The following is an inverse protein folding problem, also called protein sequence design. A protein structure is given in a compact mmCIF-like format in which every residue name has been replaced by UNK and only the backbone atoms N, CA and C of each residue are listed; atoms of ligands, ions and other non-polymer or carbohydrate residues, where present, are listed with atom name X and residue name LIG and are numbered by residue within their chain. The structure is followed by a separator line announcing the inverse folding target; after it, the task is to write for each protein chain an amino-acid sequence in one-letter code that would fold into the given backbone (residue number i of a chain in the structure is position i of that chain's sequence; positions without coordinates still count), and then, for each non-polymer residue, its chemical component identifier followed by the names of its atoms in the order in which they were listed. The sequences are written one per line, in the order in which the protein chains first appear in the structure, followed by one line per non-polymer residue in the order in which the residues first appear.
data_IF_376884779262
#
_entry.id   IF_376884779262
#
_cell.length_a   1.000
_cell.length_b   1.000
_cell.length_c   1.000
_cell.angle_alpha   90.00
_cell.angle_beta   90.00
_cell.angle_gamma   90.00
#
_symmetry.space_group_name_H-M   'P 1'
#
loop_
_entity.id
_entity.type
_entity.pdbx_description
1 polymer ?
#
# COMPACT_ATOMS: atom_id res chain seq x y z
N UNK A 1 -12.16 8.56 -18.46
CA UNK A 1 -10.89 8.38 -19.01
C UNK A 1 -10.38 7.29 -18.23
N UNK A 2 -10.24 6.28 -18.61
CA UNK A 2 -9.59 5.15 -18.19
C UNK A 2 -7.35 5.07 -18.34
N UNK A 3 -7.24 5.09 -17.24
CA UNK A 3 -5.30 5.41 -17.28
C UNK A 3 -5.22 3.47 -17.88
N UNK A 4 -4.38 4.01 -18.16
CA UNK A 4 -3.38 2.80 -19.06
C UNK A 4 -2.09 2.61 -18.19
N UNK A 5 -1.52 1.08 -18.64
CA UNK A 5 -0.28 0.37 -18.12
C UNK A 5 0.76 1.52 -18.55
N UNK A 6 1.73 2.04 -17.97
CA UNK A 6 2.93 2.40 -17.64
C UNK A 6 3.89 1.95 -18.48
N UNK A 7 4.09 0.51 -18.47
CA UNK A 7 5.03 -0.64 -19.52
C UNK A 7 4.29 0.03 -21.15
N UNK A 8 5.77 0.36 -21.67
CA UNK A 8 5.97 0.53 -23.31
C UNK A 8 5.40 -0.58 -24.10
N UNK A 9 4.43 -0.06 -24.62
CA UNK A 9 3.32 -1.35 -26.07
C UNK A 9 2.63 -1.71 -25.27
N UNK A 10 2.03 -1.81 -23.90
CA UNK A 10 0.75 -2.00 -22.83
C UNK A 10 -0.34 -0.90 -22.96
N UNK A 11 -1.38 -1.57 -23.36
CA UNK A 11 -2.60 -0.41 -23.58
C UNK A 11 -3.71 -0.91 -22.89
N UNK A 12 -3.33 -2.15 -22.15
CA UNK A 12 -4.33 -2.78 -21.14
C UNK A 12 -4.51 -1.38 -19.75
N UNK A 13 -5.61 -1.19 -19.26
CA UNK A 13 -6.07 -0.60 -18.34
C UNK A 13 -5.10 -0.84 -17.05
N UNK A 14 -4.88 0.36 -16.08
CA UNK A 14 -3.89 0.24 -15.06
C UNK A 14 -5.15 -0.43 -13.48
N UNK A 15 -4.73 -1.27 -12.50
CA UNK A 15 -5.12 -1.64 -12.23
C UNK A 15 -4.49 -1.43 -10.68
N UNK A 16 -3.15 -1.10 -10.47
CA UNK A 16 -2.29 -0.76 -9.54
C UNK A 16 -1.43 0.59 -9.29
N UNK A 17 -0.40 0.95 -8.65
CA UNK A 17 0.35 2.25 -9.02
C UNK A 17 1.30 1.65 -7.95
N UNK A 18 2.46 1.97 -8.81
CA UNK A 18 4.09 1.51 -8.46
C UNK A 18 4.84 2.10 -7.78
N UNK A 19 5.50 3.03 -6.32
CA UNK A 19 6.21 3.91 -6.41
C UNK A 19 7.21 3.30 -5.53
N UNK A 20 8.48 3.55 -6.06
CA UNK A 20 9.51 3.72 -5.56
C UNK A 20 10.35 4.61 -4.22
N UNK A 21 10.90 4.65 -3.29
CA UNK A 21 11.16 5.08 -2.06
C UNK A 21 12.64 4.40 -2.47
N UNK A 22 13.48 5.05 -2.85
CA UNK A 22 14.73 5.19 -3.17
C UNK A 22 15.36 4.69 -1.68
N UNK A 23 15.39 6.18 -0.90
CA UNK A 23 16.37 5.98 0.49
C UNK A 23 15.90 4.96 1.21
N UNK A 24 14.92 4.09 1.07
CA UNK A 24 14.94 2.90 1.72
C UNK A 24 15.27 1.53 0.85
N UNK A 25 15.13 1.83 -0.39
CA UNK A 25 14.90 0.69 -1.43
C UNK A 25 14.04 -0.44 -0.79
N UNK A 26 12.90 0.36 -1.45
CA UNK A 26 11.62 -0.14 -0.92
C UNK A 26 11.00 0.31 -2.49
N UNK A 27 10.02 -0.74 -2.98
CA UNK A 27 8.99 0.05 -3.70
C UNK A 27 7.69 -0.55 -3.10
N UNK A 28 6.74 0.04 -3.36
CA UNK A 28 5.46 0.10 -3.21
C UNK A 28 4.32 0.12 -4.43
N UNK A 29 3.44 -1.48 -4.00
CA UNK A 29 2.43 -1.36 -4.40
C UNK A 29 1.21 -1.24 -4.25
N UNK A 30 0.21 -0.58 -4.56
CA UNK A 30 -0.90 0.31 -3.88
C UNK A 30 -2.08 0.22 -5.03
N UNK A 31 -3.44 -0.18 -4.50
CA UNK A 31 -4.40 -0.46 -5.79
C UNK A 31 -4.30 1.05 -6.44
N UNK A 32 -4.82 1.03 -7.37
CA UNK A 32 -4.96 2.28 -8.86
C UNK A 32 -5.16 3.75 -7.85
N UNK A 33 -4.18 4.40 -7.48
CA UNK A 33 -4.32 5.80 -6.57
C UNK A 33 -4.98 6.67 -7.67
N UNK A 34 -6.22 7.75 -7.05
CA UNK A 34 -7.26 8.37 -7.98
C UNK A 34 -6.17 9.37 -8.36
N UNK A 35 -5.19 9.94 -8.08
CA UNK A 35 -4.44 11.42 -8.63
C UNK A 35 -3.66 10.58 -9.23
N UNK A 36 -2.91 11.41 -10.49
CA UNK A 36 -2.00 11.02 -11.26
C UNK A 36 -0.40 11.65 -10.21
N UNK A 37 0.23 10.48 -10.19
CA UNK A 37 1.61 10.63 -9.49
C UNK A 37 3.09 11.13 -10.78
N UNK A 38 3.68 11.86 -10.96
CA UNK A 38 4.66 11.78 -11.89
C UNK A 38 5.87 11.07 -11.50
N UNK A 39 6.13 10.45 -10.31
CA UNK A 39 6.83 9.43 -10.11
C UNK A 39 6.33 8.20 -9.55
N UNK A 40 5.38 8.10 -9.83
CA UNK A 40 4.38 6.92 -9.79
C UNK A 40 4.73 6.14 -11.26
N UNK A 41 4.15 4.82 -11.27
CA UNK A 41 4.23 3.80 -12.56
C UNK A 41 2.73 3.37 -12.30
N UNK A 42 1.61 3.87 -13.20
CA UNK A 42 0.22 2.59 -13.57
C UNK A 42 1.07 1.66 -14.25
N UNK A 43 0.38 0.46 -13.09
CA UNK A 43 0.42 -0.99 -13.76
C UNK A 43 -0.57 -1.73 -14.17
N UNK A 44 -1.08 -2.52 -14.82
CA UNK A 44 -2.46 -3.55 -15.36
C UNK A 44 -1.87 -4.84 -14.40
N UNK A 45 -2.79 -5.56 -14.25
CA UNK A 45 -2.77 -6.95 -13.67
C UNK A 45 -1.40 -7.39 -13.79
N UNK A 46 -1.83 -8.05 -15.07
CA UNK A 46 -0.84 -8.82 -15.67
C UNK A 46 0.75 -7.82 -15.30
N UNK A 47 1.29 -6.94 -15.20
CA UNK A 47 2.58 -6.36 -15.06
C UNK A 47 2.35 -5.75 -13.88
N UNK A 48 1.62 -6.00 -12.58
CA UNK A 48 1.50 -5.86 -11.50
C UNK A 48 2.37 -7.54 -11.12
N UNK A 49 1.51 -8.59 -11.35
CA UNK A 49 1.84 -9.83 -11.53
C UNK A 49 3.45 -10.47 -11.16
N UNK A 50 3.87 -9.88 -12.85
CA UNK A 50 5.20 -9.99 -13.30
C UNK A 50 6.06 -8.74 -12.68
N UNK A 51 5.79 -8.08 -11.82
CA UNK A 51 6.70 -7.39 -11.14
C UNK A 51 8.09 -8.19 -10.57
N UNK A 52 9.32 -7.05 -10.76
CA UNK A 52 10.29 -7.67 -9.80
C UNK A 52 11.11 -6.46 -9.71
N UNK A 53 11.04 -6.45 -8.69
CA UNK A 53 12.45 -5.08 -8.38
C UNK A 53 13.67 -5.74 -8.18
N UNK A 54 14.62 -4.22 -7.84
CA UNK A 54 15.87 -4.30 -8.44
C UNK A 54 16.43 -5.33 -7.10
N UNK A 55 17.34 -5.99 -6.94
CA UNK A 55 18.33 -7.00 -6.05
C UNK A 55 18.59 -6.23 -5.05
N UNK A 56 18.33 -6.41 -3.88
CA UNK A 56 18.22 -5.95 -2.09
C UNK A 56 17.37 -4.89 -2.27
N UNK A 57 16.36 -4.77 -2.99
CA UNK A 57 14.70 -4.13 -2.40
C UNK A 57 14.01 -4.91 -1.90
N UNK A 58 13.23 -4.26 -1.50
CA UNK A 58 11.40 -5.08 -0.66
C UNK A 58 10.47 -4.53 -1.79
N UNK A 59 9.88 -5.25 -2.25
CA UNK A 59 8.55 -4.94 -2.54
C UNK A 59 7.33 -5.10 -1.12
N UNK A 60 6.93 -4.19 -0.98
CA UNK A 60 5.58 -4.40 -0.27
C UNK A 60 4.27 -3.92 -1.23
N UNK A 61 3.87 -5.22 -1.18
CA UNK A 61 1.81 -5.25 -1.89
C UNK A 61 1.27 -4.84 -0.87
N UNK A 62 0.96 -3.25 -0.92
CA UNK A 62 -0.18 -2.68 -0.04
C UNK A 62 -1.64 -3.11 -0.42
N UNK A 63 -2.03 -3.90 -1.85
CA UNK A 63 -3.04 -4.04 -2.06
C UNK A 63 -4.01 -4.58 -1.54
N UNK A 64 -3.49 -5.48 -0.67
CA UNK A 64 -4.32 -6.23 0.48
C UNK A 64 -3.93 -6.14 1.96
N UNK A 65 -3.58 -5.40 2.41
CA UNK A 65 -3.49 -4.39 3.70
C UNK A 65 -5.04 -5.14 4.35
N UNK A 66 -5.75 -6.04 5.54
CA UNK A 66 -6.72 -6.21 5.74
C UNK A 66 -6.35 -4.88 6.81
N UNK A 67 -8.16 -4.49 6.89
CA UNK A 67 -8.51 -3.58 7.67
C UNK A 67 -7.63 -4.27 9.10
N UNK A 68 -7.02 -3.51 9.16
CA UNK A 68 -6.72 -4.09 11.00
C UNK A 68 -8.18 -3.61 11.93
N UNK A 69 -8.48 -4.97 12.08
CA UNK A 69 -9.48 -4.96 13.21
C UNK A 69 -8.66 -4.21 14.46
N UNK A 70 -9.02 -3.41 14.70
CA UNK A 70 -8.50 -2.79 16.27
C UNK A 70 -9.89 -2.99 17.26
N UNK A 71 -9.03 -4.17 17.71
CA UNK A 71 -9.50 -4.43 19.27
C UNK A 71 -9.30 -3.62 20.07
N UNK A 72 -9.99 -2.53 20.40
CA UNK A 72 -9.80 -1.80 21.97
C UNK A 72 -10.47 -2.99 22.82
N UNK A 73 -9.49 -3.51 23.49
CA UNK A 73 -9.37 -4.14 24.83
C UNK A 73 -9.37 -2.64 25.55
N UNK A 74 -10.42 -2.26 26.06
CA UNK A 74 -10.80 -1.49 27.14
C UNK A 74 -10.60 -1.55 28.71
N UNK A 75 -9.61 -2.70 28.97
CA UNK A 75 -9.04 -2.99 30.42
C UNK A 75 -9.01 -1.84 30.84
N UNK A 76 -9.60 -1.27 31.50
CA UNK A 76 -10.37 -0.20 32.80
C UNK A 76 -10.53 -1.00 33.56
N UNK A 77 -9.37 -0.98 34.63
CA UNK A 77 -9.26 -1.62 35.99
C UNK A 77 -9.32 -0.42 36.57
N UNK A 78 -10.49 0.07 37.18
CA UNK A 78 -11.15 0.98 38.08
C UNK A 78 -10.37 0.03 39.46
N UNK A 79 -9.44 0.60 39.90
CA UNK A 79 -8.67 0.30 41.09
C UNK A 79 -9.21 2.04 41.92
N UNK A 80 -9.69 1.34 42.90
CA UNK A 80 -9.14 1.92 44.32
C UNK A 80 -9.08 3.69 44.05
N UNK A 81 -10.41 4.54 45.02
CA UNK A 81 -9.70 5.46 46.09
C UNK A 81 -11.22 5.05 47.48
N UNK A 82 -10.47 4.97 48.36
CA UNK A 82 -10.91 4.71 49.65
C UNK A 82 -11.11 6.25 50.16
N UNK A 83 -12.41 7.05 49.90
CA UNK A 83 -12.51 7.87 50.80
C UNK A 83 -13.18 7.64 52.48
N UNK A 84 -12.49 8.25 53.31
CA UNK A 84 -12.51 7.72 54.74
C UNK A 84 -13.89 8.51 55.00
N UNK A 85 -14.72 8.11 55.98
CA UNK A 85 -16.00 8.81 56.67
C UNK A 85 -16.07 7.84 58.02
#
# INVERSE_FOLDING_TARGET
MSRHCSRTGCTASATMTLTYQYSRSVAWLDNLVRERDPHAYDLCERHGERLTVPSGWRLEDRRHQPLQLVFTDSGDGLFGHRLAG
#
